data_IF_906042695607
#
_entry.id   IF_906042695607
#
_cell.length_a   1.000
_cell.length_b   1.000
_cell.length_c   1.000
_cell.angle_alpha   90.00
_cell.angle_beta   90.00
_cell.angle_gamma   90.00
#
_symmetry.space_group_name_H-M   'P 1'
#
loop_
_entity.id
_entity.type
_entity.pdbx_description
1 polymer ?
#
# COMPACT_ATOMS: atom_id res chain seq x y z
N UNK A 1 -4.50 2.55 11.91
CA UNK A 1 -4.25 3.75 12.48
C UNK A 1 -4.54 3.88 13.93
N UNK A 2 -3.66 3.99 14.83
CA UNK A 2 -3.61 4.28 15.91
C UNK A 2 -3.92 5.78 16.07
N UNK A 3 -4.70 5.84 16.77
CA UNK A 3 -5.10 7.56 16.21
C UNK A 3 -4.03 8.20 17.38
N UNK A 4 -3.60 8.90 17.27
CA UNK A 4 -2.81 9.92 18.39
C UNK A 4 -3.81 11.00 19.39
N UNK A 5 -4.10 9.84 20.14
CA UNK A 5 -5.37 10.40 21.05
C UNK A 5 -4.73 11.59 22.24
N UNK A 6 -3.72 11.66 22.32
CA UNK A 6 -2.44 12.24 23.76
C UNK A 6 -2.02 13.75 22.26
N UNK A 7 -2.44 13.67 21.21
CA UNK A 7 -2.01 15.06 20.88
C UNK A 7 -3.72 15.45 20.33
N UNK A 8 -4.86 15.16 20.27
CA UNK A 8 -6.21 15.75 20.75
C UNK A 8 -6.60 16.28 21.87
N UNK A 9 -5.82 15.34 22.76
CA UNK A 9 -6.58 16.48 24.31
C UNK A 9 -5.20 17.43 24.79
N UNK A 10 -4.23 17.80 24.16
CA UNK A 10 -3.14 19.09 24.04
C UNK A 10 -3.34 20.05 23.87
N UNK A 11 -4.67 20.43 23.06
CA UNK A 11 -6.00 21.45 22.64
C UNK A 11 -7.22 21.86 23.27
N UNK A 12 -7.21 20.67 24.42
CA UNK A 12 -8.69 21.42 25.11
C UNK A 12 -8.15 22.36 26.21
N UNK A 13 -8.85 23.77 25.75
CA UNK A 13 -8.65 24.91 26.38
C UNK A 13 -9.62 24.84 27.53
N UNK A 14 -8.75 23.85 28.85
CA UNK A 14 -9.35 24.58 30.38
C UNK A 14 -9.60 25.42 30.87
N UNK A 15 -9.90 26.20 29.99
CA UNK A 15 -10.17 27.63 30.54
C UNK A 15 -11.15 28.27 29.41
N UNK A 16 -11.33 27.36 29.02
CA UNK A 16 -13.04 27.95 28.72
C UNK A 16 -14.62 28.22 29.60
N UNK A 17 -15.15 29.42 29.22
CA UNK A 17 -15.95 29.72 29.71
C UNK A 17 -17.14 28.32 30.02
N UNK A 18 -17.32 27.32 29.09
CA UNK A 18 -18.00 26.08 28.78
C UNK A 18 -17.77 24.99 29.70
N UNK A 19 -16.51 24.64 30.63
CA UNK A 19 -15.98 24.06 30.33
C UNK A 19 -16.86 23.45 32.33
N UNK A 20 -17.62 24.29 32.65
CA UNK A 20 -18.29 24.03 33.89
C UNK A 20 -19.85 22.87 33.70
N UNK A 21 -19.98 23.09 32.35
CA UNK A 21 -20.96 21.95 31.74
C UNK A 21 -20.35 20.04 31.70
N UNK A 22 -19.11 20.12 31.67
CA UNK A 22 -18.56 18.86 31.48
C UNK A 22 -18.44 18.12 32.63
N UNK A 23 -18.21 18.72 33.94
CA UNK A 23 -17.89 18.52 35.32
C UNK A 23 -18.81 18.78 36.21
N UNK A 24 -18.90 17.79 37.22
CA UNK A 24 -19.65 17.69 38.00
C UNK A 24 -19.18 17.53 39.54
N UNK A 25 -19.68 17.72 40.92
CA UNK A 25 -18.71 17.26 41.34
C UNK A 25 -20.19 16.55 42.51
N UNK A 26 -19.17 16.39 43.56
CA UNK A 26 -20.27 15.18 44.41
C UNK A 26 -19.50 15.52 45.55
N UNK A 27 -20.51 16.72 46.52
CA UNK A 27 -20.17 16.79 47.60
C UNK A 27 -19.33 16.07 48.80
N UNK A 28 -20.25 15.03 48.57
CA UNK A 28 -20.22 13.95 49.88
C UNK A 28 -18.98 13.22 50.07
N UNK A 29 -18.32 13.22 48.95
CA UNK A 29 -16.71 12.21 48.86
C UNK A 29 -15.94 13.70 48.82
N UNK A 30 -16.28 14.52 48.07
CA UNK A 30 -15.06 15.52 47.87
C UNK A 30 -14.94 15.40 46.51
N UNK A 31 -15.40 14.89 45.49
CA UNK A 31 -14.69 14.15 44.45
C UNK A 31 -15.66 14.91 42.90
N UNK A 32 -14.62 15.33 42.14
CA UNK A 32 -15.06 16.34 40.51
C UNK A 32 -14.83 15.18 40.07
N UNK A 33 -16.10 15.21 39.33
CA UNK A 33 -16.11 14.29 38.06
C UNK A 33 -16.08 14.88 36.86
N UNK A 34 -15.22 14.73 36.09
CA UNK A 34 -15.03 15.41 34.48
C UNK A 34 -15.95 13.76 33.22
N UNK A 35 -16.62 14.59 33.19
CA UNK A 35 -17.05 13.57 31.90
C UNK A 35 -16.34 14.10 30.23
N UNK A 36 -15.17 12.85 30.04
CA UNK A 36 -14.54 13.30 28.98
C UNK A 36 -15.22 12.44 27.72
N UNK A 37 -16.51 11.91 27.86
CA UNK A 37 -16.95 11.51 26.60
C UNK A 37 -17.85 12.71 25.69
N UNK A 38 -18.57 13.29 26.12
CA UNK A 38 -19.51 14.20 26.10
C UNK A 38 -19.26 15.42 24.57
N UNK A 39 -17.97 15.83 24.24
CA UNK A 39 -17.95 17.08 23.02
C UNK A 39 -18.31 15.88 21.60
N UNK A 40 -18.77 14.70 21.73
CA UNK A 40 -18.50 14.24 19.97
C UNK A 40 -19.23 12.68 20.47
N UNK A 41 -20.39 12.29 19.42
CA UNK A 41 -20.99 11.16 19.85
C UNK A 41 -19.96 10.14 18.81
N UNK A 42 -19.57 9.41 20.43
CA UNK A 42 -18.21 8.78 19.67
C UNK A 42 -18.72 7.36 18.90
N UNK A 43 -17.93 6.68 17.98
CA UNK A 43 -17.90 5.35 17.11
C UNK A 43 -16.33 5.03 16.91
N UNK A 44 -15.80 4.90 17.62
CA UNK A 44 -14.58 3.58 17.40
C UNK A 44 -13.71 3.69 16.52
N UNK A 45 -13.50 4.87 15.34
CA UNK A 45 -12.71 4.91 14.13
C UNK A 45 -11.37 6.18 14.11
N UNK A 46 -10.03 5.37 13.91
CA UNK A 46 -8.63 6.06 14.75
C UNK A 46 -8.46 7.21 13.56
N UNK A 47 -9.60 7.29 12.51
CA UNK A 47 -9.34 8.21 11.34
C UNK A 47 -10.19 10.00 11.83
N UNK A 48 -10.95 9.42 12.81
CA UNK A 48 -11.66 10.78 13.14
C UNK A 48 -11.21 11.58 14.14
N UNK A 49 -10.13 11.30 14.52
CA UNK A 49 -9.31 12.10 14.88
C UNK A 49 -8.29 12.94 14.33
N UNK A 50 -7.59 12.94 13.42
CA UNK A 50 -6.81 12.98 12.17
C UNK A 50 -7.91 14.37 11.58
N UNK A 51 -9.28 14.46 10.99
CA UNK A 51 -10.06 15.15 11.01
C UNK A 51 -10.25 16.55 12.02
N UNK A 52 -10.61 15.99 13.22
CA UNK A 52 -10.66 17.11 14.43
C UNK A 52 -9.80 17.96 14.68
N UNK A 53 -7.99 16.76 14.43
CA UNK A 53 -7.05 17.81 15.02
C UNK A 53 -6.26 18.50 13.64
N UNK A 54 -6.55 18.13 12.88
CA UNK A 54 -6.45 18.98 11.36
C UNK A 54 -7.19 19.93 11.34
N UNK A 55 -8.50 20.30 11.90
CA UNK A 55 -9.33 21.23 12.16
C UNK A 55 -8.89 22.65 13.18
N UNK A 56 -8.72 21.99 14.64
CA UNK A 56 -8.19 22.77 15.61
C UNK A 56 -6.71 23.49 15.49
N UNK A 57 -5.74 23.05 14.42
CA UNK A 57 -4.24 23.25 13.77
C UNK A 57 -5.07 23.97 12.61
N UNK A 58 -5.88 24.37 12.19
CA UNK A 58 -6.00 25.36 11.25
C UNK A 58 -6.50 26.25 12.05
N UNK A 59 -7.48 26.32 12.93
CA UNK A 59 -8.48 27.23 13.46
C UNK A 59 -7.31 28.01 14.29
N UNK A 60 -6.20 27.42 14.74
CA UNK A 60 -5.07 27.82 15.80
C UNK A 60 -3.28 27.65 15.77
N UNK A 61 -3.71 27.56 14.14
CA UNK A 61 -1.97 27.43 13.82
C UNK A 61 -1.51 26.02 14.50
N UNK A 62 -0.54 25.89 13.55
CA UNK A 62 0.60 25.02 13.95
C UNK A 62 1.71 24.69 14.68
N UNK A 63 1.89 25.10 15.66
CA UNK A 63 3.49 25.05 16.83
C UNK A 63 3.74 27.16 16.89
N UNK A 64 3.67 27.54 17.97
CA UNK A 64 3.75 28.94 18.54
C UNK A 64 5.54 27.96 19.12
N UNK A 65 6.67 29.06 18.63
CA UNK A 65 7.67 29.03 19.12
C UNK A 65 8.12 30.75 20.18
N UNK A 66 8.97 30.42 20.64
CA UNK A 66 9.22 31.43 21.66
C UNK A 66 9.55 32.72 20.29
N UNK A 67 9.79 32.77 19.69
CA UNK A 67 10.32 33.44 18.61
C UNK A 67 9.03 34.05 17.94
N UNK A 68 8.38 33.38 17.48
CA UNK A 68 6.64 33.79 16.83
C UNK A 68 5.75 33.48 17.43
N UNK A 69 4.91 34.19 18.56
CA UNK A 69 4.15 33.95 19.43
C UNK A 69 2.27 34.13 18.63
N UNK A 70 2.67 34.40 17.08
CA UNK A 70 1.69 34.48 16.43
C UNK A 70 1.18 33.61 14.75
N UNK A 71 2.18 32.88 14.98
CA UNK A 71 2.71 31.47 13.80
C UNK A 71 3.02 32.32 12.36
N UNK A 72 3.59 31.74 11.57
CA UNK A 72 4.12 32.00 10.37
C UNK A 72 3.64 32.81 9.62
N UNK A 73 3.88 34.54 8.90
CA UNK A 73 3.09 34.94 8.14
C UNK A 73 2.92 34.20 6.40
N UNK A 74 1.37 33.96 6.42
CA UNK A 74 1.20 33.75 4.70
C UNK A 74 1.49 33.97 4.01
N UNK A 75 2.90 33.83 2.93
CA UNK A 75 3.30 34.25 1.76
C UNK A 75 1.96 34.20 0.64
N UNK A 76 1.08 34.85 0.70
CA UNK A 76 0.63 35.70 -0.62
C UNK A 76 0.22 34.54 -1.27
N UNK A 77 -1.13 33.52 -1.21
CA UNK A 77 -1.82 33.30 -2.66
C UNK A 77 -3.66 32.84 -1.46
N UNK A 78 -3.99 34.03 -2.13
CA UNK A 78 -5.53 33.67 -1.66
C UNK A 78 -6.03 33.05 -2.76
N UNK A 79 -6.10 31.86 -2.34
CA UNK A 79 -6.86 30.28 -3.20
C UNK A 79 -8.25 30.43 -2.37
N UNK A 80 -9.51 30.94 -3.05
CA UNK A 80 -10.69 31.52 -2.07
C UNK A 80 -10.88 29.79 -0.78
N UNK A 81 -11.28 30.03 0.36
CA UNK A 81 -11.49 28.56 1.32
C UNK A 81 -12.37 27.68 0.90
N UNK A 82 -12.65 27.93 -0.11
CA UNK A 82 -13.78 27.01 -0.57
C UNK A 82 -13.04 25.99 -1.61
N UNK A 83 -12.06 26.48 -2.76
CA UNK A 83 -11.25 25.89 -3.42
C UNK A 83 -10.17 24.68 -2.52
N UNK A 84 -9.61 25.60 -1.54
CA UNK A 84 -8.67 24.71 -0.94
C UNK A 84 -9.72 23.57 0.00
N UNK A 85 -10.84 24.16 0.51
CA UNK A 85 -11.26 22.92 0.94
C UNK A 85 -11.53 21.73 0.31
N UNK A 86 -12.16 21.91 -0.89
CA UNK A 86 -12.24 20.75 -2.29
C UNK A 86 -10.88 20.52 -2.59
N UNK A 87 -9.83 21.17 -2.75
CA UNK A 87 -8.76 20.44 -2.83
C UNK A 87 -8.06 19.01 -1.96
N UNK A 88 -8.32 19.50 -0.57
CA UNK A 88 -7.73 19.22 0.44
C UNK A 88 -8.29 18.00 0.54
N UNK A 89 -9.63 17.64 0.57
CA UNK A 89 -11.09 16.67 0.65
C UNK A 89 -10.41 15.71 -0.57
N UNK A 90 -10.35 16.45 -1.89
CA UNK A 90 -10.05 15.56 -3.35
C UNK A 90 -8.56 14.71 -2.60
N UNK A 91 -7.86 15.15 -2.36
CA UNK A 91 -6.42 14.39 -1.75
C UNK A 91 -6.46 13.75 -0.35
N UNK A 92 -7.72 13.78 0.07
CA UNK A 92 -7.50 12.93 1.51
C UNK A 92 -7.35 11.29 1.40
N UNK A 93 -6.41 10.55 0.20
CA UNK A 93 -6.49 9.64 -0.13
C UNK A 93 -4.97 9.72 -1.06
N UNK A 94 -4.25 8.91 -1.18
CA UNK A 94 -3.06 8.52 -1.71
C UNK A 94 -2.85 9.24 -3.26
N UNK A 95 -1.92 9.77 -3.69
CA UNK A 95 -1.79 10.55 -4.98
C UNK A 95 -1.80 9.43 -5.93
N UNK A 96 -1.63 7.99 -5.57
CA UNK A 96 -2.22 6.89 -6.87
C UNK A 96 -3.28 6.58 -7.08
N UNK A 97 -4.16 6.78 -6.23
CA UNK A 97 -5.60 6.87 -6.05
C UNK A 97 -6.16 8.09 -6.54
N UNK A 98 -5.99 9.69 -6.41
CA UNK A 98 -6.43 10.80 -6.76
C UNK A 98 -6.25 10.73 -8.71
N UNK A 99 -5.03 10.32 -9.17
CA UNK A 99 -4.46 10.04 -10.35
C UNK A 99 -5.55 8.28 -10.77
N UNK A 100 -5.71 7.44 -10.29
CA UNK A 100 -7.20 6.72 -10.56
C UNK A 100 -8.33 7.45 -10.82
N UNK A 101 -9.03 7.57 -10.14
CA UNK A 101 -9.96 9.05 -9.82
C UNK A 101 -10.26 9.89 -10.82
N UNK A 102 -9.06 10.63 -11.50
CA UNK A 102 -8.81 11.29 -12.19
C UNK A 102 -9.30 10.98 -13.20
N UNK A 103 -8.85 9.91 -13.47
CA UNK A 103 -8.78 8.76 -15.22
C UNK A 103 -10.39 8.63 -15.09
N UNK A 104 -11.14 8.30 -13.95
CA UNK A 104 -12.51 7.84 -13.57
C UNK A 104 -13.63 8.98 -13.92
N UNK A 105 -13.32 10.42 -13.56
CA UNK A 105 -14.04 11.37 -13.69
C UNK A 105 -13.55 12.01 -15.31
N UNK A 106 -12.32 11.61 -15.84
CA UNK A 106 -12.61 12.19 -16.85
C UNK A 106 -13.63 10.92 -18.66
N UNK A 107 -13.52 9.75 -17.48
CA UNK A 107 -14.27 8.82 -18.27
C UNK A 107 -15.92 8.70 -18.76
N UNK A 108 -16.36 9.55 -17.02
CA UNK A 108 -17.56 9.84 -16.47
C UNK A 108 -17.82 11.27 -17.64
N UNK A 109 -17.19 11.96 -17.72
CA UNK A 109 -17.30 13.79 -18.25
C UNK A 109 -17.17 13.84 -19.41
N UNK A 110 -16.39 12.47 -20.54
CA UNK A 110 -16.50 12.14 -21.76
C UNK A 110 -17.89 11.21 -22.22
N UNK A 111 -18.03 10.31 -21.14
CA UNK A 111 -19.24 9.75 -21.34
C UNK A 111 -20.68 10.12 -21.33
N UNK A 112 -21.23 11.43 -20.57
CA UNK A 112 -21.88 12.59 -20.38
C UNK A 112 -21.82 13.26 -21.40
N UNK A 113 -20.86 14.14 -21.39
CA UNK A 113 -20.78 15.07 -23.12
C UNK A 113 -20.95 14.71 -24.24
N UNK A 114 -20.58 12.93 -24.38
CA UNK A 114 -21.50 12.45 -25.36
C UNK A 114 -22.86 12.39 -25.80
N UNK A 115 -23.25 12.25 -24.55
CA UNK A 115 -24.97 11.73 -24.36
C UNK A 115 -25.91 13.30 -24.10
N UNK A 116 -25.28 14.42 -24.47
CA UNK A 116 -25.49 15.27 -24.56
C UNK A 116 -26.00 15.72 -22.57
N UNK A 117 -25.63 14.97 -21.62
CA UNK A 117 -25.96 14.82 -20.41
C UNK A 117 -25.02 15.66 -19.64
N UNK A 118 -25.35 16.62 -18.64
CA UNK A 118 -24.49 17.50 -17.81
C UNK A 118 -23.76 16.99 -16.65
N UNK A 119 -22.59 16.68 -16.92
CA UNK A 119 -21.54 15.95 -16.09
C UNK A 119 -22.33 16.14 -14.37
N UNK A 120 -22.26 17.06 -13.70
CA UNK A 120 -23.03 17.17 -12.55
C UNK A 120 -23.74 16.64 -12.14
N UNK A 121 -24.81 15.85 -13.21
CA UNK A 121 -25.97 15.92 -12.81
C UNK A 121 -27.31 16.91 -11.97
N UNK A 122 -26.75 18.42 -12.12
CA UNK A 122 -27.34 19.28 -11.37
C UNK A 122 -29.00 19.52 -12.27
N UNK A 123 -29.84 19.56 -10.99
CA UNK A 123 -31.09 19.99 -11.66
C UNK A 123 -31.73 18.85 -12.01
N UNK A 124 -31.56 17.53 -12.28
CA UNK A 124 -32.30 15.96 -12.54
C UNK A 124 -32.86 15.57 -11.33
N UNK A 125 -33.93 14.79 -11.35
CA UNK A 125 -34.32 14.29 -10.45
C UNK A 125 -33.73 13.05 -10.13
N UNK A 126 -34.04 12.46 -8.97
CA UNK A 126 -33.38 11.26 -8.31
C UNK A 126 -33.00 9.92 -9.25
N UNK A 127 -34.80 9.65 -9.85
CA UNK A 127 -34.79 8.63 -10.66
C UNK A 127 -33.93 8.70 -12.02
N UNK A 128 -33.74 10.25 -12.21
CA UNK A 128 -32.73 10.24 -14.17
C UNK A 128 -31.04 10.45 -13.46
N UNK A 129 -31.25 10.37 -12.47
CA UNK A 129 -29.71 10.51 -11.75
C UNK A 129 -29.33 9.10 -12.34
N UNK A 130 -30.09 7.99 -11.09
CA UNK A 130 -29.70 6.33 -11.20
C UNK A 130 -29.80 6.02 -12.84
N UNK A 131 -30.96 6.17 -13.26
CA UNK A 131 -30.75 6.08 -14.56
C UNK A 131 -29.44 6.16 -15.54
N UNK A 132 -29.08 7.10 -15.68
CA UNK A 132 -27.78 7.79 -16.02
C UNK A 132 -26.34 6.94 -15.44
N UNK A 133 -26.31 7.47 -14.23
CA UNK A 133 -25.28 5.99 -13.92
C UNK A 133 -25.58 4.74 -13.43
N UNK A 134 -26.55 4.22 -13.54
CA UNK A 134 -26.74 2.84 -14.85
C UNK A 134 -26.78 2.49 -15.66
N UNK A 135 -26.69 3.24 -16.36
CA UNK A 135 -26.37 3.38 -18.29
C UNK A 135 -25.05 3.53 -18.23
N UNK A 136 -24.62 4.11 -17.51
CA UNK A 136 -23.16 4.81 -17.96
C UNK A 136 -22.20 3.32 -16.93
N UNK A 137 -22.67 2.33 -15.85
CA UNK A 137 -21.70 1.30 -15.50
C UNK A 137 -22.73 0.34 -16.45
N UNK A 138 -23.77 0.24 -17.13
CA UNK A 138 -23.79 -0.64 -18.65
C UNK A 138 -22.83 -0.70 -19.57
N UNK A 139 -22.57 0.64 -19.63
CA UNK A 139 -21.51 1.18 -20.83
C UNK A 139 -20.03 0.73 -20.32
N UNK A 140 -20.13 0.62 -19.02
CA UNK A 140 -18.56 -0.26 -18.58
C UNK A 140 -18.05 -1.25 -18.89
N UNK A 141 -19.53 -1.82 -18.67
CA UNK A 141 -19.74 -3.65 -18.34
C UNK A 141 -19.48 -4.35 -20.05
N UNK A 142 -20.46 -3.46 -21.04
CA UNK A 142 -20.24 -3.75 -22.14
C UNK A 142 -18.95 -3.49 -23.26
N UNK A 143 -17.77 -2.09 -22.87
CA UNK A 143 -17.11 -1.51 -23.30
C UNK A 143 -15.85 -1.42 -22.96
N UNK A 144 -16.14 -2.08 -21.77
CA UNK A 144 -14.89 -1.58 -20.75
C UNK A 144 -14.52 -0.24 -20.45
N UNK A 145 -15.13 0.42 -20.98
CA UNK A 145 -14.79 2.28 -20.29
C UNK A 145 -13.24 2.33 -21.24
N UNK A 146 -12.87 1.74 -22.77
CA UNK A 146 -12.23 1.85 -23.53
C UNK A 146 -11.31 1.26 -23.31
N UNK A 147 -11.05 0.08 -22.06
CA UNK A 147 -10.09 -0.64 -22.43
C UNK A 147 -9.18 -1.80 -22.80
N UNK A 148 -10.52 -1.56 -24.37
CA UNK A 148 -10.08 -2.80 -25.49
C UNK A 148 -10.66 -3.89 -25.59
N UNK A 149 -11.40 -3.87 -24.22
CA UNK A 149 -12.44 -5.34 -24.11
C UNK A 149 -13.12 -5.21 -22.78
N UNK A 150 -13.66 -6.52 -22.33
CA UNK A 150 -14.04 -6.83 -21.22
C UNK A 150 -13.59 -5.76 -19.72
N UNK A 151 -14.19 -5.86 -18.63
CA UNK A 151 -13.04 -5.54 -17.25
C UNK A 151 -13.99 -6.34 -16.48
N UNK A 152 -13.19 -6.62 -15.45
CA UNK A 152 -14.00 -6.98 -14.47
C UNK A 152 -14.59 -6.28 -13.56
N UNK A 153 -15.69 -6.82 -13.03
CA UNK A 153 -16.97 -5.63 -12.14
C UNK A 153 -16.30 -4.84 -10.69
N UNK A 154 -14.78 -5.21 -10.16
CA UNK A 154 -14.52 -4.68 -9.23
C UNK A 154 -13.86 -3.19 -9.92
N UNK A 155 -13.13 -3.34 -11.18
CA UNK A 155 -12.78 -2.31 -12.15
C UNK A 155 -14.02 -1.38 -12.62
N UNK A 156 -14.68 -1.94 -12.63
CA UNK A 156 -16.21 -1.51 -13.09
C UNK A 156 -16.52 -0.44 -12.05
N UNK A 157 -16.57 -1.11 -10.61
CA UNK A 157 -17.32 -0.42 -9.35
C UNK A 157 -16.03 1.08 -9.12
N UNK A 158 -15.04 0.71 -9.90
CA UNK A 158 -14.35 1.32 -8.95
C UNK A 158 -14.07 2.77 -9.75
N UNK A 159 -14.65 2.61 -11.12
CA UNK A 159 -14.89 4.38 -11.73
C UNK A 159 -15.98 5.14 -11.22
N UNK A 160 -17.51 4.67 -10.72
CA UNK A 160 -18.28 5.98 -10.80
C UNK A 160 -18.01 5.86 -8.99
N UNK A 161 -17.06 4.92 -8.29
CA UNK A 161 -17.01 5.44 -6.91
C UNK A 161 -15.51 6.50 -6.85
N UNK A 162 -14.74 6.37 -8.05
CA UNK A 162 -13.78 7.82 -8.41
C UNK A 162 -14.37 8.86 -8.06
N UNK A 163 -15.57 8.95 -9.47
CA UNK A 163 -16.50 10.22 -9.45
C UNK A 163 -16.98 10.67 -8.41
N UNK A 164 -18.03 9.78 -7.61
CA UNK A 164 -18.20 9.65 -6.50
C UNK A 164 -17.63 10.52 -5.25
N UNK A 165 -16.42 10.36 -5.18
CA UNK A 165 -15.28 10.89 -4.39
C UNK A 165 -14.48 12.15 -5.34
N UNK A 166 -14.95 12.80 -6.16
CA UNK A 166 -14.57 14.32 -6.69
C UNK A 166 -16.19 15.15 -6.51
N UNK A 167 -17.26 14.51 -6.74
CA UNK A 167 -18.71 15.08 -6.67
C UNK A 167 -18.62 15.27 -4.87
N UNK A 168 -18.47 14.15 -4.44
CA UNK A 168 -18.54 14.89 -2.09
C UNK A 168 -17.46 15.97 -2.23
N UNK A 169 -15.85 15.68 -2.75
CA UNK A 169 -15.11 16.77 -2.29
C UNK A 169 -15.58 18.03 -2.84
N UNK A 170 -16.18 18.31 -3.77
CA UNK A 170 -16.70 19.39 -4.51
C UNK A 170 -18.40 19.38 -3.53
N UNK A 171 -18.67 18.81 -2.54
CA UNK A 171 -20.19 19.36 -1.93
C UNK A 171 -21.56 18.71 -3.00
N UNK A 172 -21.24 17.86 -4.07
CA UNK A 172 -22.37 17.45 -4.71
C UNK A 172 -22.11 15.66 -4.31
N UNK A 173 -23.67 15.45 -4.26
CA UNK A 173 -24.00 14.36 -4.29
C UNK A 173 -23.71 13.38 -5.76
N UNK A 174 -23.52 12.03 -5.37
CA UNK A 174 -23.24 10.87 -6.57
C UNK A 174 -23.99 9.73 -5.90
N UNK A 175 -24.88 9.29 -6.56
CA UNK A 175 -26.03 8.41 -5.73
C UNK A 175 -25.40 7.06 -6.20
N UNK A 176 -24.32 6.56 -5.90
CA UNK A 176 -23.56 5.13 -6.36
C UNK A 176 -24.60 4.15 -5.24
N UNK A 177 -24.74 4.39 -3.77
CA UNK A 177 -25.34 3.53 -3.44
C UNK A 177 -26.66 3.44 -3.31
N UNK A 178 -27.16 4.08 -4.19
CA UNK A 178 -28.80 3.21 -4.61
C UNK A 178 -29.21 2.52 -4.94
N UNK A 179 -30.13 1.46 -4.12
CA UNK A 179 -30.09 0.13 -4.11
C UNK A 179 -30.17 -0.34 -5.78
N UNK A 180 -30.86 0.28 -6.65
CA UNK A 180 -30.57 0.04 -7.69
C UNK A 180 -29.57 -0.49 -8.17
N UNK A 181 -28.08 0.45 -8.42
CA UNK A 181 -27.49 0.65 -8.34
C UNK A 181 -26.46 -0.55 -7.78
N UNK A 182 -26.84 -0.95 -6.81
CA UNK A 182 -26.37 -1.76 -5.63
C UNK A 182 -26.61 -3.01 -6.46
N UNK A 183 -28.01 -3.14 -6.99
CA UNK A 183 -28.39 -4.86 -7.50
C UNK A 183 -28.01 -4.73 -8.79
N UNK A 184 -27.74 -3.73 -9.55
CA UNK A 184 -27.01 -3.66 -11.11
C UNK A 184 -25.29 -4.31 -10.85
N UNK A 185 -24.88 -3.79 -10.02
CA UNK A 185 -23.30 -4.25 -9.60
C UNK A 185 -23.33 -5.75 -9.08
N UNK A 186 -24.16 -5.70 -8.21
CA UNK A 186 -24.01 -7.37 -7.70
C UNK A 186 -24.62 -8.41 -8.88
N UNK A 187 -25.22 -7.86 -9.85
CA UNK A 187 -25.82 -9.00 -11.11
C UNK A 187 -24.40 -9.00 -11.85
N UNK A 188 -23.54 -7.54 -12.05
CA UNK A 188 -22.43 -7.47 -13.36
C UNK A 188 -21.49 -8.91 -12.17
N UNK A 189 -20.73 -8.24 -10.98
CA UNK A 189 -20.32 -9.14 -10.21
C UNK A 189 -20.21 -10.74 -10.33
N UNK A 190 -21.78 -10.95 -10.31
CA UNK A 190 -21.83 -13.02 -10.34
C UNK A 190 -21.35 -13.37 -12.14
N UNK A 191 -21.66 -12.37 -12.41
CA UNK A 191 -21.15 -12.51 -13.87
C UNK A 191 -19.19 -13.13 -14.27
N UNK A 192 -18.24 -12.26 -13.07
CA UNK A 192 -17.47 -12.48 -13.18
C UNK A 192 -17.04 -14.05 -12.90
N UNK A 193 -15.97 -14.19 -13.76
CA UNK A 193 -15.18 -14.96 -13.90
C UNK A 193 -13.96 -15.87 -12.33
N UNK A 194 -14.12 -16.43 -11.63
CA UNK A 194 -13.41 -16.28 -10.39
C UNK A 194 -11.61 -15.65 -10.41
N UNK A 195 -11.44 -15.05 -10.07
CA UNK A 195 -10.12 -14.32 -9.71
C UNK A 195 -9.05 -14.80 -9.94
N UNK A 196 -8.23 -15.07 -10.85
CA UNK A 196 -6.88 -15.68 -11.34
C UNK A 196 -5.91 -14.82 -10.28
N UNK A 197 -5.61 -15.56 -9.36
CA UNK A 197 -4.45 -14.89 -8.48
C UNK A 197 -2.77 -15.41 -9.29
N UNK A 198 -2.04 -14.35 -9.25
CA UNK A 198 -0.47 -15.27 -9.65
C UNK A 198 -0.20 -16.30 -8.71
N UNK A 199 0.66 -17.30 -9.44
CA UNK A 199 1.25 -18.25 -8.42
C UNK A 199 2.23 -18.10 -7.74
N UNK A 200 2.11 -18.29 -6.28
CA UNK A 200 3.78 -18.02 -5.48
C UNK A 200 4.98 -18.83 -6.50
N UNK A 201 5.98 -18.15 -6.22
CA UNK A 201 6.62 -18.35 -6.49
C UNK A 201 7.61 -19.35 -5.45
N UNK A 202 8.17 -20.50 -6.02
CA UNK A 202 8.94 -21.94 -5.36
C UNK A 202 10.37 -21.38 -5.30
N UNK A 203 10.92 -22.24 -4.56
CA UNK A 203 12.33 -22.28 -4.08
C UNK A 203 13.17 -22.70 -5.19
N UNK A 204 12.28 -23.79 -6.36
CA UNK A 204 12.80 -24.41 -7.14
C UNK A 204 12.90 -23.42 -8.36
N UNK A 205 11.99 -22.47 -8.69
CA UNK A 205 11.78 -21.32 -9.69
C UNK A 205 12.86 -20.49 -9.45
N UNK A 206 13.00 -20.41 -8.14
CA UNK A 206 14.16 -19.25 -7.74
C UNK A 206 15.52 -20.09 -8.37
N UNK A 207 15.75 -21.16 -7.90
CA UNK A 207 17.23 -21.34 -8.30
C UNK A 207 17.27 -21.73 -9.43
N UNK A 208 16.05 -21.97 -10.89
CA UNK A 208 16.12 -21.70 -12.17
C UNK A 208 16.75 -20.40 -12.62
N UNK A 209 15.74 -19.83 -12.12
CA UNK A 209 16.13 -17.93 -12.48
C UNK A 209 17.60 -17.74 -11.98
N UNK A 210 18.01 -18.63 -10.89
CA UNK A 210 19.25 -17.68 -10.76
C UNK A 210 20.47 -18.58 -11.25
N UNK A 211 20.31 -19.84 -11.59
CA UNK A 211 21.19 -20.55 -12.20
C UNK A 211 21.35 -20.14 -13.53
N UNK A 212 20.23 -19.86 -14.31
CA UNK A 212 20.28 -18.40 -15.44
C UNK A 212 20.96 -17.52 -15.60
N UNK A 213 21.15 -16.75 -14.32
CA UNK A 213 22.08 -15.62 -14.41
C UNK A 213 23.19 -15.29 -14.83
N UNK A 214 23.71 -15.10 -15.77
CA UNK A 214 25.30 -14.97 -15.90
C UNK A 214 26.08 -13.80 -14.93
N UNK A 215 26.14 -13.86 -13.43
CA UNK A 215 26.67 -13.31 -12.76
C UNK A 215 28.27 -12.59 -13.02
N UNK A 216 28.12 -12.49 -14.04
CA UNK A 216 29.26 -11.58 -15.03
C UNK A 216 28.74 -10.10 -14.99
N UNK A 217 27.10 -10.14 -15.52
CA UNK A 217 27.02 -8.99 -15.52
C UNK A 217 26.05 -7.98 -14.71
N UNK A 218 26.30 -7.17 -14.52
CA UNK A 218 25.85 -5.69 -13.54
C UNK A 218 24.39 -5.73 -13.00
N UNK A 219 23.66 -6.00 -14.15
CA UNK A 219 22.25 -6.35 -14.62
C UNK A 219 21.57 -7.11 -14.13
N UNK A 220 22.32 -8.49 -14.14
CA UNK A 220 21.82 -10.10 -13.69
C UNK A 220 22.00 -9.94 -12.17
N UNK A 221 23.19 -9.17 -11.21
CA UNK A 221 24.26 -9.22 -10.26
C UNK A 221 22.67 -8.39 -9.55
N UNK A 222 22.20 -7.68 -9.75
CA UNK A 222 21.19 -6.74 -8.96
C UNK A 222 19.97 -6.71 -9.70
N UNK A 223 20.09 -7.84 -10.58
CA UNK A 223 18.32 -8.59 -10.63
C UNK A 223 18.25 -10.04 -9.14
N UNK A 224 19.17 -10.36 -9.39
CA UNK A 224 19.62 -11.41 -8.13
C UNK A 224 19.19 -10.89 -7.14
N UNK A 225 20.00 -9.93 -6.85
CA UNK A 225 20.27 -9.58 -5.14
C UNK A 225 18.77 -8.85 -5.04
N UNK A 226 17.97 -7.46 -6.24
CA UNK A 226 16.26 -7.31 -5.62
C UNK A 226 15.56 -8.87 -5.87
N UNK A 227 15.48 -9.85 -6.65
CA UNK A 227 14.27 -11.02 -6.46
C UNK A 227 14.96 -11.84 -4.92
N UNK A 228 16.08 -11.60 -4.32
CA UNK A 228 16.28 -12.36 -3.00
C UNK A 228 15.71 -11.49 -2.23
N UNK A 229 15.75 -9.84 -1.91
CA UNK A 229 15.41 -9.61 -1.01
C UNK A 229 13.40 -8.73 -1.19
N UNK A 230 13.40 -9.21 -2.04
CA UNK A 230 11.81 -8.94 -2.46
C UNK A 230 11.16 -10.68 -1.70
N UNK A 231 11.87 -11.51 -2.20
CA UNK A 231 11.12 -12.59 -1.50
C UNK A 231 11.24 -12.92 -0.52
N UNK A 232 12.71 -12.56 0.62
CA UNK A 232 12.72 -12.71 1.81
C UNK A 232 12.26 -11.66 3.00
N UNK A 233 12.27 -10.53 2.11
CA UNK A 233 11.48 -9.09 2.94
C UNK A 233 9.64 -9.08 2.87
N UNK A 234 9.23 -9.81 1.95
CA UNK A 234 8.00 -9.86 1.31
C UNK A 234 7.79 -8.47 0.67
N UNK A 235 8.76 -8.27 -0.11
CA UNK A 235 8.70 -6.84 -0.66
C UNK A 235 7.16 -6.34 -1.32
N UNK A 236 6.93 -5.26 -1.42
CA UNK A 236 6.40 -5.28 -2.97
C UNK A 236 6.78 -4.83 -4.55
N UNK A 237 6.38 -5.13 -5.39
CA UNK A 237 7.02 -4.09 -6.05
C UNK A 237 7.56 -2.74 -6.27
N UNK A 238 6.94 -2.10 -5.36
CA UNK A 238 6.92 -0.49 -5.58
C UNK A 238 8.28 -0.20 -4.51
N UNK A 239 8.33 -0.99 -3.44
CA UNK A 239 9.07 -1.23 -2.21
C UNK A 239 10.51 -1.32 -2.65
N UNK A 240 11.00 -1.66 -4.13
CA UNK A 240 12.26 -1.81 -4.40
C UNK A 240 12.43 -1.61 -5.57
N UNK A 241 11.50 -2.35 -6.68
CA UNK A 241 12.17 -1.95 -8.35
C UNK A 241 11.67 -0.61 -8.97
N UNK A 242 12.04 -0.16 -10.02
CA UNK A 242 11.29 0.90 -10.90
C UNK A 242 10.07 0.22 -11.24
N UNK A 243 9.26 1.39 -11.28
CA UNK A 243 7.73 1.01 -12.01
C UNK A 243 8.32 1.70 -13.54
N UNK A 244 6.91 2.22 -14.17
CA UNK A 244 6.48 2.66 -14.73
C UNK A 244 7.65 3.64 -15.44
N UNK A 245 8.15 3.84 -16.82
CA UNK A 245 9.53 4.44 -17.45
C UNK A 245 10.45 5.07 -16.45
N UNK A 246 11.22 3.78 -15.78
CA UNK A 246 12.09 4.01 -14.85
C UNK A 246 12.37 4.59 -13.62
N UNK A 247 11.21 5.18 -13.29
CA UNK A 247 10.61 6.24 -11.94
C UNK A 247 10.19 4.96 -10.67
N UNK A 248 10.53 5.57 -9.43
CA UNK A 248 10.69 4.76 -8.00
C UNK A 248 9.58 5.66 -7.42
N UNK A 249 9.03 4.93 -6.13
CA UNK A 249 8.02 5.40 -5.51
C UNK A 249 8.78 6.55 -4.72
N UNK A 250 8.45 7.15 -4.27
CA UNK A 250 9.24 8.11 -2.57
C UNK A 250 9.68 6.98 -1.38
N UNK A 251 8.80 6.20 -1.48
CA UNK A 251 9.25 4.67 -0.06
C UNK A 251 10.11 4.00 -0.82
N UNK A 252 10.96 3.69 -1.84
CA UNK A 252 11.44 2.45 -2.32
C UNK A 252 12.87 2.70 -1.63
N UNK A 253 13.04 1.60 -1.42
CA UNK A 253 13.88 0.82 -0.48
C UNK A 253 15.39 1.76 -1.26
N UNK A 254 15.85 2.39 -0.31
CA UNK A 254 17.63 2.92 -0.61
C UNK A 254 19.15 2.52 0.00
N UNK A 255 19.90 2.12 -0.99
CA UNK A 255 20.81 1.85 -0.27
C UNK A 255 21.35 2.10 1.07
N UNK A 256 21.10 2.98 1.40
CA UNK A 256 21.42 3.31 3.10
C UNK A 256 20.30 3.00 4.23
N UNK A 257 19.28 2.40 3.28
CA UNK A 257 18.31 1.41 4.17
C UNK A 257 18.73 0.00 4.16
N UNK A 258 19.79 -0.18 3.81
CA UNK A 258 20.14 -2.14 3.79
C UNK A 258 21.76 -2.14 4.50
N UNK A 259 21.76 -2.19 5.24
CA UNK A 259 22.49 -2.54 6.49
C UNK A 259 23.26 -4.04 6.69
N UNK A 260 24.07 -4.36 5.88
CA UNK A 260 24.89 -5.85 5.95
C UNK A 260 25.96 -5.95 7.62
N UNK A 261 24.99 -6.76 8.55
CA UNK A 261 26.16 -7.07 9.94
C UNK A 261 26.71 -7.85 10.21
N UNK A 262 28.18 -8.28 10.46
CA UNK A 262 28.45 -9.05 11.02
C UNK A 262 27.98 -9.66 12.34
N UNK A 263 28.86 -10.83 13.29
CA UNK A 263 27.92 -11.47 14.55
C UNK A 263 28.13 -10.32 15.47
N UNK A 264 29.02 -9.66 15.62
CA UNK A 264 28.94 -8.51 16.89
C UNK A 264 27.77 -7.50 16.19
N UNK A 265 27.30 -7.58 15.20
CA UNK A 265 26.30 -6.66 14.46
C UNK A 265 26.73 -5.12 13.93
N UNK A 266 27.77 -4.72 13.68
CA UNK A 266 28.54 -3.93 13.17
C UNK A 266 28.25 -3.78 11.72
N UNK A 267 28.56 -3.15 11.32
CA UNK A 267 28.30 -2.51 9.57
C UNK A 267 29.41 -3.30 8.67
N UNK A 268 29.18 -4.29 8.16
CA UNK A 268 30.73 -4.98 7.41
C UNK A 268 30.31 -5.42 5.76
N UNK A 269 31.01 -5.00 4.96
CA UNK A 269 30.93 -5.66 3.48
C UNK A 269 31.97 -6.81 3.41
N UNK A 270 32.40 -7.31 3.95
CA UNK A 270 33.37 -8.40 4.45
C UNK A 270 32.11 -9.83 3.81
N UNK A 271 32.29 -10.26 2.90
CA UNK A 271 31.00 -11.33 2.71
C UNK A 271 30.91 -12.56 3.68
N UNK A 272 32.76 -13.19 4.10
CA UNK A 272 32.79 -14.22 4.98
C UNK A 272 32.52 -13.85 6.36
N UNK A 273 32.30 -12.38 6.84
CA UNK A 273 32.25 -11.90 8.06
C UNK A 273 30.40 -11.98 8.40
N UNK A 274 29.81 -10.88 7.05
CA UNK A 274 28.53 -10.85 7.56
C UNK A 274 27.51 -12.10 7.59
N UNK A 275 26.80 -12.08 8.93
CA UNK A 275 25.48 -13.03 9.75
C UNK A 275 24.56 -12.65 9.01
N UNK A 276 24.02 -11.18 8.99
CA UNK A 276 22.48 -10.64 9.14
C UNK A 276 22.32 -9.53 7.80
N UNK A 277 21.66 -9.56 7.57
CA UNK A 277 20.92 -7.99 6.57
C UNK A 277 19.43 -7.56 7.64
N UNK A 278 19.90 -5.80 8.12
CA UNK A 278 18.77 -5.51 7.91
C UNK A 278 18.18 -4.58 7.42
N UNK A 279 17.20 -4.30 7.11
CA UNK A 279 16.43 -3.53 6.04
C UNK A 279 15.54 -2.30 6.75
N UNK A 280 15.64 -1.05 6.95
CA UNK A 280 14.62 -0.16 7.22
C UNK A 280 13.69 0.33 6.20
N UNK A 281 12.40 0.37 6.13
CA UNK A 281 11.59 0.24 5.17
C UNK A 281 10.67 1.53 5.64
N UNK A 282 11.04 2.68 5.25
CA UNK A 282 10.78 3.70 5.31
C UNK A 282 8.99 4.63 4.93
N UNK A 283 8.76 3.33 4.15
CA UNK A 283 6.79 3.73 3.67
C UNK A 283 6.52 2.62 3.06
N UNK A 284 5.42 2.90 2.91
CA UNK A 284 4.64 1.76 1.39
C UNK A 284 3.13 2.69 0.99
N UNK A 285 3.10 1.99 0.07
CA UNK A 285 0.56 2.57 -0.35
C UNK A 285 0.39 2.77 0.58
N UNK A 286 0.51 1.96 1.94
CA UNK A 286 -0.45 1.51 2.92
C UNK A 286 0.23 1.93 4.88
N UNK A 287 1.13 3.19 4.47
CA UNK A 287 2.06 2.96 5.30
C UNK A 287 2.89 4.72 4.72
N UNK A 288 1.83 5.62 4.35
CA UNK A 288 2.52 6.60 3.51
C UNK A 288 3.03 7.81 4.51
N UNK A 289 2.53 8.03 5.97
CA UNK A 289 3.13 8.62 7.10
C UNK A 289 3.27 8.13 7.89
N UNK A 290 2.98 7.11 8.17
CA UNK A 290 2.84 6.24 9.58
C UNK A 290 5.13 5.78 9.40
N UNK A 291 5.53 5.51 11.32
CA UNK A 291 7.00 5.21 11.26
C UNK A 291 7.88 3.98 10.31
N UNK A 292 8.67 4.06 10.24
CA UNK A 292 9.25 3.40 9.61
C UNK A 292 9.38 1.66 10.46
N UNK A 293 9.47 0.90 9.61
CA UNK A 293 9.30 -0.30 10.26
C UNK A 293 11.15 -1.07 9.49
N UNK A 294 11.48 -2.26 10.43
CA UNK A 294 12.86 -2.53 10.61
C UNK A 294 12.50 -3.79 10.24
N UNK A 295 13.36 -4.79 9.51
CA UNK A 295 13.23 -6.13 9.67
C UNK A 295 14.99 -6.48 9.50
N UNK A 296 15.18 -7.48 9.97
CA UNK A 296 16.15 -8.12 9.95
C UNK A 296 16.15 -9.63 9.92
N UNK A 297 17.40 -10.33 8.82
CA UNK A 297 17.19 -11.46 8.50
C UNK A 297 18.84 -12.00 8.29
N UNK A 298 18.75 -13.45 9.37
CA UNK A 298 20.39 -13.81 8.91
C UNK A 298 20.51 -14.97 7.53
N UNK A 299 21.61 -15.27 7.58
CA UNK A 299 21.55 -15.86 6.06
C UNK A 299 20.65 -17.43 6.38
N UNK A 300 20.04 -17.76 5.38
CA UNK A 300 19.63 -18.91 4.88
C UNK A 300 20.15 -20.46 4.91
N UNK A 301 21.44 -20.41 5.02
CA UNK A 301 22.54 -21.66 4.65
C UNK A 301 22.06 -21.86 3.16
N UNK A 302 21.54 -21.91 2.52
CA UNK A 302 21.46 -22.00 1.07
C UNK A 302 22.33 -21.36 0.71
N UNK A 303 23.54 -22.03 -0.75
CA UNK A 303 24.29 -21.74 -1.42
C UNK A 303 23.63 -20.16 -1.55
N UNK A 304 22.73 -20.15 -2.69
CA UNK A 304 22.28 -18.92 -3.41
C UNK A 304 20.75 -18.21 -3.37
N UNK A 305 19.98 -18.89 -1.98
CA UNK A 305 19.08 -18.19 -1.72
C UNK A 305 19.36 -17.59 -0.36
N UNK A 306 20.08 -16.50 -0.04
CA UNK A 306 20.00 -15.53 1.04
C UNK A 306 19.87 -14.29 0.62
N UNK A 307 19.28 -13.93 1.49
CA UNK A 307 18.97 -12.47 2.30
C UNK A 307 19.95 -11.63 2.42
N UNK A 308 21.08 -12.10 2.66
CA UNK A 308 22.81 -11.59 3.51
C UNK A 308 23.38 -11.50 1.85
N UNK A 309 23.42 -12.43 0.57
CA UNK A 309 24.24 -12.88 -0.17
C UNK A 309 23.24 -11.90 -0.66
N UNK A 310 22.20 -12.13 -0.94
CA UNK A 310 21.34 -10.61 -2.19
C UNK A 310 21.43 -9.31 -2.15
N UNK A 311 21.53 -9.07 -0.72
CA UNK A 311 22.08 -7.42 -0.16
C UNK A 311 23.73 -7.20 -0.22
N UNK A 312 24.59 -7.90 -0.34
CA UNK A 312 25.79 -8.04 -0.68
C UNK A 312 26.17 -7.28 -1.73
N UNK A 313 25.65 -8.62 -3.01
CA UNK A 313 26.07 -8.52 -4.31
C UNK A 313 24.68 -7.13 -4.95
N UNK A 314 23.33 -6.65 -4.20
CA UNK A 314 23.04 -6.02 -4.49
C UNK A 314 24.12 -4.62 -4.28
N UNK A 315 24.58 -4.00 -3.01
CA UNK A 315 25.32 -3.19 -2.50
C UNK A 315 26.77 -3.13 -3.65
N UNK A 316 27.41 -4.31 -3.68
CA UNK A 316 28.38 -4.04 -4.42
C UNK A 316 28.64 -3.84 -6.30
N UNK A 317 27.42 -4.05 -6.66
CA UNK A 317 27.50 -3.87 -8.15
C UNK A 317 26.68 -1.97 -8.32
N UNK A 318 26.28 -1.52 -6.92
CA UNK A 318 26.84 0.18 -7.10
C UNK A 318 28.00 0.33 -7.04
N UNK A 319 28.40 0.31 -6.77
CA UNK A 319 29.88 0.86 -6.84
C UNK A 319 30.01 1.83 -5.97
N UNK A 320 30.18 3.23 -6.27
CA UNK A 320 30.39 4.24 -5.73
C UNK A 320 29.12 5.58 -5.54
N UNK A 321 27.80 4.85 -6.34
CA UNK A 321 26.89 5.76 -6.26
C UNK A 321 26.43 5.87 -4.97
N UNK A 322 25.37 6.84 -4.85
CA UNK A 322 25.29 7.82 -3.36
C UNK A 322 24.22 7.08 -3.13
N UNK A 323 23.90 6.61 -1.37
CA UNK A 323 23.51 5.88 -0.79
C UNK A 323 21.99 6.16 -0.65
N UNK A 324 21.70 7.45 -0.71
CA UNK A 324 20.47 8.38 -1.00
C UNK A 324 19.73 7.56 -1.79
N UNK A 325 19.85 7.46 -3.05
CA UNK A 325 19.09 6.79 -4.12
C UNK A 325 18.72 5.29 -4.17
N UNK A 326 17.68 5.16 -4.33
CA UNK A 326 17.03 3.82 -4.43
C UNK A 326 17.76 2.56 -4.71
N UNK A 327 18.31 1.31 -4.26
CA UNK A 327 19.04 0.68 -3.92
C UNK A 327 19.37 -0.56 -4.96
N UNK A 328 17.72 -0.74 -5.94
CA UNK A 328 17.80 -1.32 -7.22
C UNK A 328 18.56 -0.37 -8.61
N UNK A 329 19.02 0.57 -8.64
CA UNK A 329 20.47 1.38 -9.52
C UNK A 329 21.61 0.31 -8.73
N UNK A 330 22.17 0.57 -10.23
CA UNK A 330 23.36 -0.37 -10.14
C UNK A 330 24.34 0.93 -11.49
N UNK A 331 25.12 0.42 -11.73
CA UNK A 331 26.29 0.79 -12.50
C UNK A 331 26.24 -0.29 -13.71
N UNK A 332 25.74 0.03 -15.14
CA UNK A 332 26.26 -1.14 -16.04
C UNK A 332 27.99 -0.50 -16.63
N UNK A 333 27.95 -1.90 -17.65
CA UNK A 333 29.32 -2.25 -18.08
C UNK A 333 30.18 -0.89 -18.55
N UNK A 334 28.59 0.47 -18.96
CA UNK A 334 29.68 1.93 -19.48
C UNK A 334 29.91 2.87 -18.22
N UNK A 335 29.46 1.90 -17.14
CA UNK A 335 30.05 2.79 -15.76
C UNK A 335 28.27 4.06 -15.79
N UNK A 336 27.36 3.51 -16.46
CA UNK A 336 26.57 4.54 -16.57
C UNK A 336 25.09 3.94 -15.30
N UNK A 337 24.75 5.00 -14.52
CA UNK A 337 23.19 4.43 -13.76
C UNK A 337 22.47 3.74 -14.53
N UNK A 338 21.94 2.55 -13.76
CA UNK A 338 20.67 1.21 -14.04
C UNK A 338 19.96 1.40 -13.43
N UNK A 339 18.57 0.90 -13.71
CA UNK A 339 17.96 0.29 -13.06
C UNK A 339 16.88 -1.25 -12.93
N UNK A 340 17.14 -2.11 -12.13
CA UNK A 340 16.17 -2.83 -12.33
C UNK A 340 14.92 -2.76 -11.98
N UNK A 341 13.64 -2.91 -13.30
CA UNK A 341 12.51 -2.70 -13.24
C UNK A 341 11.64 -3.66 -13.10
N UNK A 342 10.12 -3.84 -12.78
CA UNK A 342 9.07 -4.11 -12.61
C UNK A 342 8.89 -5.57 -13.88
N UNK A 343 9.64 -5.48 -14.85
CA UNK A 343 9.56 -6.12 -16.09
C UNK A 343 11.10 -6.95 -16.30
N UNK A 344 11.93 -6.51 -15.44
CA UNK A 344 13.05 -7.57 -15.83
C UNK A 344 12.87 -8.63 -14.69
N UNK A 345 11.93 -8.58 -13.18
CA UNK A 345 11.94 -9.14 -12.43
C UNK A 345 10.58 -10.15 -13.08
N UNK A 346 9.38 -9.88 -13.48
CA UNK A 346 8.69 -10.58 -14.32
C UNK A 346 9.09 -11.64 -15.39
N UNK A 347 9.97 -11.19 -16.00
CA UNK A 347 10.21 -12.04 -17.15
C UNK A 347 11.19 -12.71 -16.63
N UNK A 348 12.21 -12.55 -16.10
CA UNK A 348 12.72 -13.81 -15.32
C UNK A 348 12.46 -14.91 -15.22
N UNK A 349 10.99 -14.80 -13.70
CA UNK A 349 9.90 -15.40 -13.36
C UNK A 349 9.73 -16.76 -14.30
N UNK A 350 9.17 -15.51 -15.33
CA UNK A 350 8.19 -16.33 -16.92
C UNK A 350 9.08 -16.94 -17.11
N UNK A 351 10.54 -17.09 -17.56
CA UNK A 351 11.53 -17.82 -18.48
C UNK A 351 11.74 -19.16 -17.08
N UNK A 352 11.95 -18.75 -16.05
CA UNK A 352 12.21 -19.91 -15.57
C UNK A 352 10.60 -20.45 -15.36
N UNK A 353 9.81 -20.42 -15.22
CA UNK A 353 8.08 -20.89 -15.55
C UNK A 353 8.00 -22.10 -16.80
N UNK A 354 8.82 -21.17 -17.79
CA UNK A 354 8.76 -22.04 -19.36
C UNK A 354 9.98 -23.10 -19.09
N UNK A 355 11.05 -22.74 -18.51
CA UNK A 355 12.24 -23.58 -18.45
C UNK A 355 11.55 -25.15 -17.84
N UNK A 356 10.80 -24.31 -16.60
CA UNK A 356 10.07 -25.57 -15.53
C UNK A 356 8.49 -26.78 -16.11
N UNK A 357 8.36 -26.05 -16.99
CA UNK A 357 7.20 -26.30 -17.86
C UNK A 357 5.93 -25.89 -17.50
N UNK A 358 5.94 -24.74 -16.36
CA UNK A 358 4.48 -24.20 -16.08
C UNK A 358 4.25 -23.06 -16.99
N UNK A 359 3.14 -22.51 -17.22
CA UNK A 359 2.70 -21.63 -17.58
C UNK A 359 2.87 -19.99 -16.77
N UNK A 360 3.76 -19.41 -17.96
CA UNK A 360 4.65 -18.10 -17.55
C UNK A 360 3.57 -17.25 -16.77
N UNK A 361 1.73 -16.98 -17.79
CA UNK A 361 0.87 -15.97 -17.65
C UNK A 361 0.47 -16.30 -16.13
N UNK A 362 0.84 -17.12 -15.28
CA UNK A 362 0.68 -18.02 -13.82
C UNK A 362 1.31 -16.44 -13.27
N UNK A 363 2.65 -15.76 -13.24
CA UNK A 363 3.76 -15.56 -12.83
C UNK A 363 3.67 -14.04 -12.84
N UNK A 364 4.00 -13.22 -11.99
CA UNK A 364 4.61 -11.99 -12.72
C UNK A 364 5.60 -11.25 -11.10
N UNK A 365 5.90 -10.31 -11.19
CA UNK A 365 6.51 -9.37 -9.89
C UNK A 365 5.93 -9.76 -8.72
N UNK A 366 4.65 -9.88 -8.70
CA UNK A 366 3.95 -10.02 -7.26
C UNK A 366 4.21 -11.24 -6.95
N UNK A 367 4.53 -12.42 -7.45
CA UNK A 367 4.52 -13.63 -6.73
C UNK A 367 5.84 -14.29 -6.10
N UNK A 368 6.80 -12.69 -5.73
CA UNK A 368 7.57 -12.90 -5.03
C UNK A 368 7.45 -12.50 -3.49
N UNK A 369 6.76 -12.32 -3.75
CA UNK A 369 5.77 -11.32 -2.31
C UNK A 369 4.96 -13.00 -1.66
N UNK A 370 4.17 -13.35 -2.52
CA UNK A 370 3.31 -14.32 -2.35
C UNK A 370 3.83 -15.74 -1.97
N UNK A 371 5.19 -16.25 -2.61
CA UNK A 371 6.15 -17.27 -2.71
C UNK A 371 6.56 -16.95 -1.34
N UNK A 372 7.26 -15.54 -0.74
CA UNK A 372 8.15 -15.92 0.24
C UNK A 372 6.82 -16.35 1.49
N UNK A 373 5.93 -15.66 1.38
CA UNK A 373 4.91 -15.71 2.58
C UNK A 373 4.26 -16.95 2.66
N UNK A 374 4.34 -17.45 0.87
CA UNK A 374 3.77 -19.09 1.53
C UNK A 374 4.84 -20.23 1.75
N UNK A 375 6.72 -19.62 1.63
CA UNK A 375 7.11 -20.64 2.31
C UNK A 375 7.62 -20.31 4.07
N UNK A 376 7.04 -19.03 4.13
CA UNK A 376 7.15 -19.05 5.98
C UNK A 376 5.71 -19.60 6.48
N UNK A 377 4.53 -19.73 5.58
CA UNK A 377 3.76 -20.34 6.08
C UNK A 377 4.09 -22.05 6.06
N UNK A 378 4.24 -22.48 5.36
CA UNK A 378 5.04 -24.47 4.97
C UNK A 378 5.76 -24.05 5.99
N UNK A 379 6.94 -23.48 6.10
CA UNK A 379 7.62 -24.03 7.78
C UNK A 379 7.16 -23.39 8.79
N UNK A 380 6.01 -24.21 8.99
CA UNK A 380 5.12 -23.64 9.83
C UNK A 380 5.33 -22.62 10.57
N UNK A 381 5.84 -21.53 10.34
CA UNK A 381 6.02 -20.37 10.90
C UNK A 381 4.65 -19.65 11.47
N UNK A 382 4.01 -18.78 12.59
CA UNK A 382 3.30 -18.43 12.33
C UNK A 382 1.95 -17.30 12.35
N UNK A 383 1.31 -17.56 12.49
CA UNK A 383 0.50 -16.28 11.44
C UNK A 383 0.82 -14.78 11.64
N UNK A 384 0.88 -14.51 13.21
CA UNK A 384 1.53 -13.06 13.40
C UNK A 384 2.73 -12.95 12.80
N UNK A 385 3.85 -14.02 13.35
CA UNK A 385 5.05 -13.57 12.60
C UNK A 385 4.67 -13.02 11.22
N UNK A 386 4.25 -13.79 10.40
CA UNK A 386 3.95 -13.63 8.88
C UNK A 386 3.45 -12.37 8.75
N UNK A 387 2.40 -11.84 9.72
CA UNK A 387 1.81 -10.60 9.98
C UNK A 387 2.53 -9.35 9.90
N UNK A 388 3.54 -9.61 10.58
CA UNK A 388 4.39 -8.74 11.34
C UNK A 388 5.20 -8.82 10.53
N UNK A 389 6.06 -9.61 9.82
CA UNK A 389 6.72 -9.63 8.83
C UNK A 389 6.78 -8.92 7.29
N UNK A 390 5.74 -9.24 6.86
CA UNK A 390 4.87 -8.62 5.74
C UNK A 390 4.17 -7.63 5.85
N UNK A 391 4.00 -7.17 6.88
CA UNK A 391 3.60 -5.81 7.18
C UNK A 391 1.93 -5.65 6.56
N UNK A 392 1.55 -6.48 7.22
CA UNK A 392 -0.15 -6.62 6.68
C UNK A 392 -0.93 -6.03 7.49
N UNK A 393 -1.71 -5.03 8.04
CA UNK A 393 -2.42 -4.50 8.72
C UNK A 393 -3.93 -5.41 9.18
N UNK A 394 -3.99 -6.26 8.34
CA UNK A 394 -4.98 -7.25 8.74
C UNK A 394 -5.22 -8.61 8.14
N UNK A 395 -5.54 -9.24 8.16
CA UNK A 395 -6.14 -10.57 7.53
C UNK A 395 -5.61 -10.95 5.94
N UNK A 396 -5.41 -9.74 5.43
CA UNK A 396 -4.79 -9.91 4.40
C UNK A 396 -3.92 -10.57 3.84
N UNK A 397 -2.99 -11.06 4.76
CA UNK A 397 -1.87 -12.31 4.11
C UNK A 397 -2.42 -13.64 3.96
N UNK A 398 -3.55 -13.60 4.23
CA UNK A 398 -4.04 -15.20 3.95
C UNK A 398 -4.19 -15.41 2.97
N UNK A 399 -4.76 -13.91 2.33
CA UNK A 399 -4.88 -14.17 0.20
C UNK A 399 -3.29 -14.26 -0.23
N UNK A 400 -2.18 -13.95 0.10
CA UNK A 400 -0.43 -14.25 -0.61
C UNK A 400 -0.08 -15.48 0.11
N UNK A 401 -0.77 -16.46 1.20
CA UNK A 401 -0.35 -17.59 1.73
C UNK A 401 -0.97 -18.82 0.70
N UNK A 402 -0.05 -20.10 0.68
CA UNK A 402 -1.03 -21.33 -0.29
C UNK A 402 -1.00 -22.37 0.55
N UNK A 403 -2.29 -23.24 0.78
CA UNK A 403 -2.39 -24.69 1.46
C UNK A 403 -1.20 -25.32 0.46
N UNK A 404 -0.75 -26.25 0.67
CA UNK A 404 0.10 -27.01 -0.09
C UNK A 404 -0.65 -28.69 0.68
N UNK A 405 0.13 -29.49 -0.56
CA UNK A 405 -1.16 -30.62 -0.53
C UNK A 405 -0.53 -31.28 1.26
N UNK A 406 0.90 -31.14 1.25
CA UNK A 406 1.75 -31.75 2.82
C UNK A 406 1.04 -31.12 3.48
N UNK A 407 0.92 -30.18 3.94
CA UNK A 407 0.36 -28.88 5.30
C UNK A 407 -1.29 -30.00 5.45
N UNK A 408 -1.97 -30.26 3.90
CA UNK A 408 -3.52 -30.82 4.12
C UNK A 408 -3.34 -32.48 4.63
N UNK A 409 -2.06 -33.32 4.29
CA UNK A 409 -1.84 -34.12 4.42
C UNK A 409 -2.09 -34.80 5.63
N UNK A 410 -1.42 -34.34 6.49
CA UNK A 410 -1.27 -34.28 8.11
C UNK A 410 -2.66 -34.12 9.28
N UNK A 411 -3.21 -33.23 8.20
CA UNK A 411 -5.11 -32.21 8.96
C UNK A 411 -5.69 -33.12 9.55
N UNK A 412 -5.85 -33.91 8.95
CA UNK A 412 -7.14 -35.37 9.13
C UNK A 412 -6.35 -36.00 10.12
N UNK A 413 -5.25 -36.18 10.50
CA UNK A 413 -4.47 -37.06 11.10
C UNK A 413 -4.28 -36.01 12.51
N UNK A 414 -4.13 -34.77 12.48
CA UNK A 414 -4.12 -33.54 13.48
C UNK A 414 -5.36 -33.79 14.39
N UNK A 415 -6.48 -34.03 13.31
CA UNK A 415 -7.51 -33.62 13.89
C UNK A 415 -8.01 -34.40 14.91
N UNK A 416 -7.50 -36.10 14.57
CA UNK A 416 -8.10 -36.62 15.67
C UNK A 416 -7.30 -36.95 16.62
N UNK A 417 -6.29 -36.67 16.64
CA UNK A 417 -4.97 -36.47 17.99
C UNK A 417 -5.34 -35.67 18.57
N UNK A 418 -5.90 -34.61 18.43
CA UNK A 418 -6.41 -33.56 19.63
C UNK A 418 -7.47 -34.26 20.62
N UNK A 419 -7.03 -34.42 21.42
CA UNK A 419 -7.49 -34.82 22.76
C UNK A 419 -8.06 -33.93 23.45
N UNK A 420 -9.37 -33.26 23.48
CA UNK A 420 -10.39 -32.37 23.59
C UNK A 420 -9.84 -32.11 25.40
#
# INVERSE_FOLDING_TARGET
MAGDVASAFRNISIHSNSVYLFAGHIEEDDVIVIELAAPFGWTGSPGFYEIAGGAVAYVHGSHTTDEFPDGIPDSGYSRSGRHLAAYLRAHSVADSTVDQYRRALTKWTTWTTRHGIPPTLAGKPLAVQVQHISDFILHGFQYGFGSGGPIRSDSIMAVPLGVRHFFAASGHDFPISHPHICMLLKGISRLDSPPRRKAPVSIDLLEVCFRSLAMTEPFEQALCGVMCLAFFFLLRRSEIVAIAGGSFKWFAVRAQDIAVLDEEGRPTLAPSKVQSVCMRLTGSKTNQDGSPTTRMLSRSGHPFLCPVFGALILLQVRKNLPADIPAAVYLDRRGKPACVGTADVAEAIKRAAVSTGQDPRCFSSHSLRAGGATHMYRAGTDALTIQFHGRWVSDAFKTYTRLCKESVASLAESMCRSTG
#
